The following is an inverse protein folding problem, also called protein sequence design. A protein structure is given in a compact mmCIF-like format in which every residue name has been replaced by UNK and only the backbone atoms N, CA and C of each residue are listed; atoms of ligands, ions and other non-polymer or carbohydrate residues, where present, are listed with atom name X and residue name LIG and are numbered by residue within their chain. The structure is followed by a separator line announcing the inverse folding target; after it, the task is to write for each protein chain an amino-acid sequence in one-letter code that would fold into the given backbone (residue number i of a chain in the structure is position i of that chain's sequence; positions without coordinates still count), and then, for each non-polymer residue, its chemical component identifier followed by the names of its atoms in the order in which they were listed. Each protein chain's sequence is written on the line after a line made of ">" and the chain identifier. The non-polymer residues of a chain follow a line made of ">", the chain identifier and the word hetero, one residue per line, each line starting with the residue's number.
data_IF_276817738486
#
_entry.id   IF_276817738486
#
_cell.length_a   1.000
_cell.length_b   1.000
_cell.length_c   1.000
_cell.angle_alpha   90.00
_cell.angle_beta   90.00
_cell.angle_gamma   90.00
#
_symmetry.space_group_name_H-M   'P 1'
#
loop_
_entity.id
_entity.type
_entity.pdbx_description
1 polymer ?
#
# COMPACT_ATOMS: atom_id res chain seq x y z
N UNK A 1 0.00 -96.58 1.55
CA UNK A 1 -0.88 -95.03 1.04
C UNK A 1 0.28 -93.88 1.56
N UNK A 2 0.78 -93.96 -0.26
CA UNK A 2 2.33 -93.39 -0.73
C UNK A 2 1.83 -91.99 -0.57
N UNK A 3 3.32 -91.30 0.28
CA UNK A 3 4.30 -89.81 0.69
C UNK A 3 4.36 -89.01 -0.63
N UNK A 4 3.99 -89.55 -1.87
CA UNK A 4 4.66 -89.16 -3.23
C UNK A 4 3.64 -88.42 -4.00
N UNK A 5 2.55 -87.64 -3.60
CA UNK A 5 1.84 -86.77 -4.56
C UNK A 5 1.49 -85.46 -3.75
N UNK A 6 2.39 -84.57 -3.26
CA UNK A 6 2.48 -83.27 -2.37
C UNK A 6 3.35 -82.25 -3.40
N UNK A 7 4.00 -82.49 -4.44
CA UNK A 7 5.15 -81.46 -5.11
C UNK A 7 5.19 -80.79 -6.36
N UNK A 8 3.56 -80.70 -7.33
CA UNK A 8 4.00 -80.30 -8.35
C UNK A 8 2.40 -79.31 -8.56
N UNK A 9 2.53 -78.07 -7.98
CA UNK A 9 1.63 -76.88 -8.01
C UNK A 9 2.46 -75.57 -7.52
N UNK A 10 3.36 -75.39 -7.50
CA UNK A 10 3.46 -74.13 -7.16
C UNK A 10 5.23 -73.49 -8.10
N UNK A 11 4.45 -72.65 -9.29
CA UNK A 11 5.42 -71.90 -9.97
C UNK A 11 4.51 -71.07 -10.80
N UNK A 12 3.68 -70.18 -10.31
CA UNK A 12 3.53 -69.48 -11.14
C UNK A 12 3.32 -67.95 -10.51
N UNK A 13 4.52 -67.62 -10.19
CA UNK A 13 4.54 -66.37 -9.72
C UNK A 13 4.45 -64.74 -10.68
N UNK A 14 3.20 -64.42 -10.51
CA UNK A 14 3.10 -63.64 -11.91
C UNK A 14 4.26 -62.37 -12.07
N UNK A 15 4.47 -61.78 -13.06
CA UNK A 15 5.03 -60.91 -13.89
C UNK A 15 4.32 -59.47 -13.06
N UNK A 16 4.38 -58.64 -12.18
CA UNK A 16 4.00 -57.39 -11.96
C UNK A 16 4.66 -56.64 -12.90
N UNK A 17 3.73 -56.10 -14.00
CA UNK A 17 4.23 -54.96 -14.41
C UNK A 17 4.26 -53.98 -13.74
N UNK A 18 4.93 -53.29 -13.31
CA UNK A 18 5.50 -51.69 -12.64
C UNK A 18 4.99 -51.15 -13.96
N UNK A 19 3.71 -50.59 -13.87
CA UNK A 19 3.58 -49.52 -14.99
C UNK A 19 4.32 -48.04 -14.12
N UNK A 20 4.81 -47.49 -15.02
CA UNK A 20 5.68 -46.40 -14.73
C UNK A 20 4.31 -45.23 -14.61
N UNK A 21 5.00 -44.64 -13.37
CA UNK A 21 3.79 -43.73 -12.65
C UNK A 21 4.37 -42.35 -13.87
N UNK A 22 3.51 -41.95 -14.27
CA UNK A 22 3.58 -40.59 -14.71
C UNK A 22 4.46 -39.74 -14.07
N UNK A 23 5.72 -39.36 -13.85
CA UNK A 23 5.63 -38.03 -13.06
C UNK A 23 5.40 -36.93 -13.72
N UNK A 24 4.23 -36.41 -13.27
CA UNK A 24 3.88 -35.25 -13.78
C UNK A 24 5.23 -34.05 -13.73
N UNK A 25 5.82 -34.10 -14.88
CA UNK A 25 6.80 -32.89 -14.81
C UNK A 25 5.84 -31.30 -14.84
N UNK A 26 5.56 -31.22 -13.76
CA UNK A 26 4.87 -30.12 -13.57
C UNK A 26 5.99 -29.07 -14.56
N UNK A 27 5.83 -28.68 -15.49
CA UNK A 27 6.36 -27.47 -16.63
C UNK A 27 6.18 -26.48 -15.49
N UNK A 28 7.39 -25.62 -15.60
CA UNK A 28 7.71 -24.29 -14.86
C UNK A 28 6.81 -23.49 -15.67
N UNK A 29 5.39 -23.37 -15.49
CA UNK A 29 5.19 -22.15 -15.65
C UNK A 29 5.71 -21.06 -16.11
N UNK A 30 5.37 -20.49 -17.21
CA UNK A 30 5.98 -19.33 -17.49
C UNK A 30 5.55 -17.85 -16.36
N UNK A 31 6.91 -17.42 -15.79
CA UNK A 31 6.77 -16.33 -14.70
C UNK A 31 7.04 -15.04 -15.40
N UNK A 32 6.13 -14.39 -14.70
CA UNK A 32 6.17 -13.08 -14.58
C UNK A 32 7.00 -12.51 -13.11
N UNK A 33 8.09 -11.36 -13.03
CA UNK A 33 8.36 -10.83 -11.84
C UNK A 33 7.84 -9.95 -12.51
N UNK A 34 7.63 -9.01 -10.68
CA UNK A 34 7.12 -7.99 -10.22
C UNK A 34 8.36 -7.12 -9.37
N UNK A 35 8.71 -6.89 -9.67
CA UNK A 35 10.00 -5.71 -8.69
C UNK A 35 9.40 -4.76 -7.65
N UNK A 36 9.91 -5.15 -6.21
CA UNK A 36 8.95 -4.15 -5.28
C UNK A 36 10.53 -3.50 -4.67
N UNK A 37 10.48 -2.16 -3.89
CA UNK A 37 11.22 -1.43 -2.97
C UNK A 37 10.33 -0.68 -1.96
N UNK A 38 10.52 -1.61 -0.46
CA UNK A 38 9.68 -1.21 0.34
C UNK A 38 10.20 -1.70 2.14
N UNK A 39 10.18 -0.66 2.18
CA UNK A 39 10.84 -0.76 4.10
C UNK A 39 10.25 -2.37 4.68
N UNK A 40 11.33 -3.55 4.65
CA UNK A 40 10.88 -4.32 5.41
C UNK A 40 11.35 -4.40 6.91
N UNK A 41 12.14 -3.07 7.11
CA UNK A 41 12.77 -3.17 8.34
C UNK A 41 12.98 -1.68 9.06
N UNK A 42 13.46 -1.27 9.66
CA UNK A 42 12.91 0.33 10.30
C UNK A 42 11.89 0.81 10.87
N UNK A 43 11.49 2.22 11.09
CA UNK A 43 10.61 2.95 11.86
C UNK A 43 9.23 2.59 10.95
N UNK A 44 9.58 2.49 9.51
CA UNK A 44 8.17 2.39 8.68
C UNK A 44 7.93 1.02 8.02
N UNK A 45 8.85 -0.02 8.91
CA UNK A 45 8.26 -1.32 8.03
C UNK A 45 7.45 -1.97 8.42
N UNK A 46 6.05 -1.81 9.16
CA UNK A 46 4.85 -2.11 8.77
C UNK A 46 4.21 -1.72 7.51
N UNK A 47 4.67 -0.32 7.23
CA UNK A 47 3.83 0.51 5.73
C UNK A 47 4.37 -1.02 4.75
N UNK A 48 5.14 -1.32 4.38
CA UNK A 48 6.06 -2.12 3.57
C UNK A 48 5.71 -3.72 3.80
N UNK A 49 5.24 -4.28 4.77
CA UNK A 49 5.22 -5.35 5.29
C UNK A 49 4.06 -5.83 4.93
N UNK A 50 2.51 -4.57 5.15
CA UNK A 50 1.65 -4.75 5.37
C UNK A 50 1.27 -4.79 3.45
N UNK A 51 1.75 -3.66 2.97
CA UNK A 51 1.66 -3.75 1.51
C UNK A 51 1.93 -4.95 0.69
N UNK A 52 2.83 -5.44 0.73
CA UNK A 52 3.56 -6.87 0.34
C UNK A 52 2.73 -7.92 0.83
N UNK A 53 2.47 -8.01 1.98
CA UNK A 53 1.47 -9.12 2.69
C UNK A 53 0.22 -8.78 2.17
N UNK A 54 -0.66 -7.85 1.73
CA UNK A 54 -1.67 -7.66 1.10
C UNK A 54 -1.81 -8.19 -0.70
N UNK A 55 -0.34 -7.24 -1.60
CA UNK A 55 -0.45 -7.83 -2.44
C UNK A 55 0.18 -9.47 -2.61
N UNK A 56 0.76 -10.13 -1.94
CA UNK A 56 0.68 -11.48 -1.88
C UNK A 56 -0.61 -12.50 -1.83
N UNK A 57 -1.74 -12.13 -1.08
CA UNK A 57 -2.59 -12.37 -0.82
C UNK A 57 -3.15 -12.79 -1.96
N UNK A 58 -3.20 -11.59 -2.95
CA UNK A 58 -4.10 -11.86 -4.58
C UNK A 58 -2.88 -12.83 -5.45
N UNK A 59 -1.81 -12.31 -5.02
CA UNK A 59 -1.57 -13.37 -6.47
C UNK A 59 -0.89 -14.63 -6.09
N UNK A 60 -0.91 -14.89 -4.60
CA UNK A 60 -0.42 -16.58 -4.48
C UNK A 60 -2.17 -17.36 -4.65
N UNK A 61 -3.31 -16.19 -4.23
CA UNK A 61 -4.58 -17.11 -4.78
C UNK A 61 -4.63 -17.06 -6.26
N UNK A 62 -4.20 -16.19 -7.10
CA UNK A 62 -3.88 -16.29 -8.53
C UNK A 62 -2.90 -17.17 -9.52
N UNK A 63 -2.00 -17.55 -8.23
CA UNK A 63 -0.80 -18.29 -8.72
C UNK A 63 -1.50 -19.99 -8.53
N UNK A 64 -2.35 -20.19 -7.59
CA UNK A 64 -2.82 -21.30 -7.15
C UNK A 64 -3.95 -21.40 -8.31
N UNK A 65 -4.72 -20.56 -8.80
CA UNK A 65 -5.88 -20.98 -9.91
C UNK A 65 -5.21 -21.17 -11.25
N UNK A 66 -3.55 -21.14 -11.38
CA UNK A 66 -3.30 -21.71 -12.55
C UNK A 66 -2.73 -19.99 -12.94
N UNK A 67 -2.49 -18.69 -12.50
CA UNK A 67 -1.79 -17.85 -12.81
C UNK A 67 -2.64 -16.71 -14.35
N UNK A 68 -2.41 -16.12 -14.54
CA UNK A 68 -2.81 -14.39 -15.14
C UNK A 68 -2.71 -15.39 -16.76
N UNK A 69 -3.50 -15.65 -17.35
CA UNK A 69 -3.24 -16.27 -18.72
C UNK A 69 -2.39 -17.38 -18.99
N UNK A 70 -2.30 -18.37 -17.47
CA UNK A 70 -1.05 -19.50 -17.64
C UNK A 70 0.05 -18.41 -17.20
N UNK A 71 0.42 -17.37 -16.79
CA UNK A 71 1.68 -17.09 -16.32
C UNK A 71 1.20 -16.71 -14.55
N UNK A 72 2.23 -17.55 -14.02
CA UNK A 72 2.53 -17.38 -12.52
C UNK A 72 3.19 -15.78 -12.17
N UNK A 73 2.98 -15.17 -11.40
CA UNK A 73 3.17 -13.83 -10.63
C UNK A 73 4.25 -13.86 -9.32
N UNK A 74 5.61 -13.49 -9.63
CA UNK A 74 6.32 -13.24 -8.37
C UNK A 74 6.22 -12.02 -8.01
N UNK A 75 6.50 -11.48 -7.12
CA UNK A 75 6.44 -10.60 -6.21
C UNK A 75 8.17 -10.59 -5.27
N UNK A 76 8.78 -10.16 -6.20
CA UNK A 76 10.56 -9.80 -5.72
C UNK A 76 10.60 -8.58 -4.83
N UNK A 77 10.78 -8.43 -3.41
CA UNK A 77 10.53 -7.06 -2.62
C UNK A 77 12.15 -7.40 -2.25
N UNK A 78 12.67 -6.00 -1.84
CA UNK A 78 13.99 -6.02 -1.83
C UNK A 78 13.76 -4.82 -0.46
N UNK A 79 14.23 -4.68 0.39
CA UNK A 79 14.59 -3.92 1.83
C UNK A 79 15.28 -2.36 1.07
N UNK A 80 14.21 -1.43 1.50
CA UNK A 80 15.17 0.00 1.14
C UNK A 80 14.79 0.46 3.30
N UNK A 81 14.14 0.25 3.68
CA UNK A 81 14.37 0.82 5.60
C UNK A 81 13.50 2.05 5.14
N UNK A 82 12.66 2.55 3.86
CA UNK A 82 12.20 3.83 4.27
C UNK A 82 13.63 4.56 3.43
N UNK A 83 14.43 4.59 2.93
CA UNK A 83 15.55 4.91 2.67
C UNK A 83 15.74 5.63 1.21
N UNK A 84 15.92 6.76 0.32
CA UNK A 84 15.54 6.95 -0.68
C UNK A 84 17.06 6.32 -1.68
N UNK A 85 18.07 6.55 -1.22
CA UNK A 85 19.09 5.93 -1.65
C UNK A 85 19.10 4.07 -1.77
N UNK A 86 18.53 4.15 -0.77
CA UNK A 86 18.49 2.35 -0.79
C UNK A 86 17.49 1.86 -1.98
N UNK A 87 16.47 2.71 -1.91
CA UNK A 87 15.29 2.24 -2.95
C UNK A 87 15.95 2.45 -4.22
N UNK A 88 16.59 3.65 -4.53
CA UNK A 88 17.44 3.56 -6.04
C UNK A 88 18.58 2.71 -6.93
N UNK A 89 18.83 2.64 -5.26
CA UNK A 89 20.14 0.91 -5.69
C UNK A 89 19.20 -0.07 -5.92
N UNK A 90 17.92 -0.27 -5.08
CA UNK A 90 17.36 -1.55 -5.01
C UNK A 90 16.34 -1.40 -6.77
N UNK A 91 16.10 -0.28 -6.99
CA UNK A 91 15.56 -0.18 -8.13
C UNK A 91 16.53 -0.53 -9.27
N UNK A 92 17.76 0.11 -9.47
CA UNK A 92 18.56 -0.02 -10.52
C UNK A 92 19.07 -1.60 -10.75
N UNK A 93 19.21 -2.36 -9.10
CA UNK A 93 19.44 -3.52 -9.15
C UNK A 93 17.94 -4.27 -9.93
N UNK A 94 16.60 -3.96 -9.89
CA UNK A 94 15.52 -4.80 -10.32
C UNK A 94 15.40 -4.54 -11.64
N UNK A 95 15.79 -3.42 -12.20
CA UNK A 95 15.53 -3.01 -13.67
C UNK A 95 16.98 -3.79 -14.17
N UNK A 96 17.96 -3.99 -14.15
CA UNK A 96 19.23 -4.98 -14.53
C UNK A 96 19.07 -6.54 -14.16
N UNK A 97 18.06 -7.12 -13.36
CA UNK A 97 17.46 -8.52 -13.14
C UNK A 97 16.25 -8.58 -14.26
N UNK A 98 16.43 -7.64 -15.04
CA UNK A 98 15.06 -7.49 -15.88
C UNK A 98 13.11 -7.55 -15.66
N UNK A 99 12.97 -7.30 -14.15
CA UNK A 99 11.67 -7.67 -14.17
C UNK A 99 11.11 -6.97 -14.86
N UNK A 100 9.32 -7.29 -14.84
CA UNK A 100 8.16 -6.84 -15.47
C UNK A 100 7.73 -5.88 -15.75
N UNK A 101 7.86 -5.02 -14.27
CA UNK A 101 7.31 -4.02 -14.24
C UNK A 101 7.89 -3.75 -12.44
N UNK A 102 7.25 -2.45 -11.80
CA UNK A 102 7.47 -2.56 -10.73
C UNK A 102 6.19 -2.18 -10.00
N UNK A 103 6.13 -2.53 -8.87
CA UNK A 103 5.01 -2.70 -8.05
C UNK A 103 4.86 -2.08 -6.68
N UNK A 104 4.21 -1.55 -6.04
CA UNK A 104 4.24 -0.98 -5.03
C UNK A 104 4.72 -0.66 -3.92
N UNK A 105 5.70 0.17 -4.65
CA UNK A 105 6.76 1.43 -3.59
C UNK A 105 5.87 1.67 -2.42
N UNK A 106 7.03 1.85 -1.46
CA UNK A 106 6.61 2.53 -0.34
C UNK A 106 7.33 4.34 -0.11
N UNK A 107 6.25 4.69 -0.06
CA UNK A 107 7.18 6.24 0.23
C UNK A 107 7.08 6.95 -1.30
N UNK A 108 6.86 8.59 -0.49
CA UNK A 108 7.07 9.98 -1.68
C UNK A 108 8.57 9.77 -1.93
N UNK A 109 9.47 10.08 -0.76
CA UNK A 109 10.77 10.08 -0.98
C UNK A 109 11.74 9.00 -2.25
N UNK A 110 11.62 8.03 -1.16
CA UNK A 110 11.40 6.58 -2.49
C UNK A 110 10.95 6.61 -3.81
N UNK A 111 9.78 6.71 -3.84
CA UNK A 111 9.59 6.50 -5.56
C UNK A 111 9.74 7.67 -6.16
N UNK A 112 9.94 8.80 -5.48
CA UNK A 112 10.60 10.37 -6.37
C UNK A 112 12.45 9.69 -7.11
N UNK A 113 12.96 9.21 -6.05
CA UNK A 113 14.38 8.50 -6.20
C UNK A 113 14.28 7.67 -7.56
N UNK A 114 12.80 6.74 -7.67
CA UNK A 114 12.99 5.78 -8.14
C UNK A 114 12.75 5.88 -9.54
N UNK A 115 11.80 7.35 -9.66
CA UNK A 115 11.10 7.79 -11.03
C UNK A 115 12.22 8.04 -11.81
N UNK A 116 13.46 8.46 -12.11
CA UNK A 116 14.46 9.06 -13.43
C UNK A 116 14.60 7.63 -13.95
N UNK A 117 14.95 6.75 -12.84
CA UNK A 117 15.28 5.10 -13.02
C UNK A 117 13.87 4.83 -14.06
N UNK A 118 13.06 4.62 -13.49
CA UNK A 118 11.17 4.19 -14.27
C UNK A 118 11.26 5.02 -15.75
N UNK A 119 11.57 6.42 -15.82
CA UNK A 119 11.20 7.08 -17.34
C UNK A 119 12.25 6.44 -18.19
N UNK A 120 13.87 6.11 -17.55
CA UNK A 120 14.63 6.08 -18.31
C UNK A 120 14.51 4.71 -18.63
N UNK A 121 13.90 3.73 -18.40
CA UNK A 121 14.45 1.97 -18.61
C UNK A 121 12.78 2.05 -19.21
N UNK A 122 11.80 2.71 -19.02
CA UNK A 122 10.57 2.61 -19.66
C UNK A 122 9.68 1.22 -19.49
N UNK A 123 10.15 1.56 -17.70
CA UNK A 123 9.12 0.59 -17.14
C UNK A 123 8.09 0.96 -16.22
N UNK A 124 6.93 0.11 -16.30
CA UNK A 124 5.70 0.68 -15.67
C UNK A 124 5.95 0.30 -13.91
N UNK A 125 5.26 1.38 -13.61
CA UNK A 125 5.35 1.55 -11.95
C UNK A 125 3.87 1.85 -11.02
N UNK A 126 3.54 0.60 -10.68
CA UNK A 126 2.21 0.63 -10.49
C UNK A 126 2.20 0.81 -9.12
N UNK A 127 0.57 0.89 -8.61
CA UNK A 127 0.28 1.35 -7.45
C UNK A 127 1.56 1.53 -6.30
N UNK A 128 2.20 2.96 -6.69
CA UNK A 128 3.17 3.13 -5.56
C UNK A 128 2.00 4.16 -4.27
N UNK A 129 2.52 2.91 -3.06
CA UNK A 129 2.03 3.64 -1.78
C UNK A 129 2.47 4.96 -1.50
N UNK A 130 2.02 6.35 -2.22
CA UNK A 130 2.09 7.69 -2.00
C UNK A 130 0.81 8.18 -2.55
N UNK A 131 0.57 9.20 -2.06
CA UNK A 131 -0.72 10.50 -2.85
C UNK A 131 0.30 11.93 -3.38
N UNK A 132 1.59 11.84 -3.32
CA UNK A 132 2.04 13.40 -4.09
C UNK A 132 1.89 13.56 -5.33
N UNK A 133 1.73 14.82 -5.60
CA UNK A 133 1.70 15.35 -7.01
C UNK A 133 2.96 15.22 -7.93
N UNK A 134 3.68 15.07 -7.43
CA UNK A 134 5.43 15.08 -8.03
C UNK A 134 5.38 14.12 -9.00
N UNK A 135 4.58 12.63 -8.42
CA UNK A 135 4.77 11.45 -9.09
C UNK A 135 3.69 11.61 -10.53
N UNK A 136 3.12 12.43 -10.05
CA UNK A 136 1.60 12.53 -11.43
C UNK A 136 1.55 13.53 -12.15
N UNK A 137 2.13 14.73 -11.48
CA UNK A 137 2.55 15.93 -12.30
C UNK A 137 4.03 16.58 -12.47
N UNK A 138 4.79 16.21 -13.39
CA UNK A 138 4.49 15.74 -14.92
C UNK A 138 4.24 14.72 -14.92
N UNK A 139 2.93 14.27 -16.30
CA UNK A 139 2.70 13.14 -16.49
C UNK A 139 3.80 12.36 -16.90
N UNK A 140 3.41 11.18 -16.10
CA UNK A 140 4.69 10.15 -16.89
C UNK A 140 3.87 8.84 -17.27
N UNK A 141 4.09 8.33 -18.66
CA UNK A 141 3.22 7.16 -19.30
C UNK A 141 3.69 6.16 -18.61
N UNK A 142 4.51 5.96 -17.48
CA UNK A 142 5.00 4.38 -16.96
C UNK A 142 4.13 4.22 -15.67
N UNK A 143 3.99 5.46 -14.70
CA UNK A 143 3.28 5.25 -13.46
C UNK A 143 2.16 5.43 -13.34
N UNK A 144 1.64 4.49 -12.49
CA UNK A 144 0.02 4.39 -12.72
C UNK A 144 -0.81 4.69 -11.37
N UNK A 145 -1.24 5.11 -10.88
CA UNK A 145 -1.93 5.87 -8.90
C UNK A 145 -3.04 5.04 -9.08
N UNK A 146 -2.81 4.17 -8.35
CA UNK A 146 -4.36 3.44 -7.77
C UNK A 146 -5.19 4.32 -6.56
N UNK A 147 -4.59 4.63 -5.78
CA UNK A 147 -4.57 5.59 -4.94
C UNK A 147 -5.35 7.19 -5.14
N UNK A 148 -5.91 7.71 -4.62
CA UNK A 148 -6.15 9.32 -4.34
C UNK A 148 -5.22 10.15 -4.16
N UNK A 149 -5.01 11.45 -4.53
CA UNK A 149 -3.32 12.04 -4.17
C UNK A 149 -3.89 12.71 -3.39
N UNK A 150 -2.77 13.24 -1.91
CA UNK A 150 -2.61 14.13 -0.59
C UNK A 150 -3.53 15.25 -1.10
N UNK A 151 -3.65 15.88 -2.10
CA UNK A 151 -4.70 17.03 -2.29
C UNK A 151 -5.84 16.58 -2.38
N UNK A 152 -6.67 15.17 -2.61
CA UNK A 152 -7.58 15.00 -2.32
C UNK A 152 -7.66 14.50 -0.66
N UNK A 153 -7.41 14.24 0.00
CA UNK A 153 -7.36 13.88 1.46
C UNK A 153 -7.20 15.09 2.19
N UNK A 154 -6.08 15.57 1.49
CA UNK A 154 -6.27 17.20 2.91
C UNK A 154 -7.36 18.31 2.06
N UNK A 155 -7.62 18.08 1.53
CA UNK A 155 -9.18 18.86 0.64
C UNK A 155 -10.10 18.45 1.74
N UNK A 156 -10.65 17.33 2.24
CA UNK A 156 -11.34 16.12 2.66
C UNK A 156 -10.93 16.31 4.52
N UNK A 157 -9.90 16.52 4.80
CA UNK A 157 -9.71 16.93 6.37
C UNK A 157 -9.67 18.09 6.63
N UNK A 158 -9.54 19.08 5.38
CA UNK A 158 -9.77 20.60 5.84
C UNK A 158 -11.40 21.31 5.47
N UNK A 159 -12.05 20.31 4.74
CA UNK A 159 -13.22 20.47 4.54
C UNK A 159 -14.35 20.13 5.89
N UNK A 160 -13.57 19.14 6.58
CA UNK A 160 -14.36 18.55 7.36
C UNK A 160 -14.25 19.45 8.85
N UNK A 161 -12.72 19.89 8.62
CA UNK A 161 -12.32 20.89 9.94
C UNK A 161 -13.72 21.72 10.03
N UNK A 162 -13.32 22.63 9.14
CA UNK A 162 -14.15 23.79 8.64
C UNK A 162 -15.36 23.12 9.03
N UNK A 163 -16.35 23.02 8.48
CA UNK A 163 -17.70 22.14 8.78
C UNK A 163 -17.96 21.99 10.33
N UNK A 164 -16.65 21.55 11.08
CA UNK A 164 -16.76 21.33 12.70
C UNK A 164 -16.88 22.87 13.56
N UNK A 165 -16.26 23.84 12.69
CA UNK A 165 -15.90 25.22 13.13
C UNK A 165 -14.44 25.23 13.57
N UNK A 166 -13.23 24.20 13.65
CA UNK A 166 -12.15 23.90 14.03
C UNK A 166 -11.31 24.85 12.66
N UNK A 167 -11.16 26.20 12.72
CA UNK A 167 -10.35 26.56 11.45
C UNK A 167 -9.01 27.17 12.36
N UNK A 168 -8.29 26.84 13.47
CA UNK A 168 -7.03 27.36 14.32
C UNK A 168 -6.29 25.58 13.95
N UNK A 169 -5.61 25.65 12.87
CA UNK A 169 -5.58 24.06 12.25
C UNK A 169 -3.65 24.69 12.59
N UNK A 170 -2.84 24.01 12.94
CA UNK A 170 -1.79 23.82 13.10
C UNK A 170 -1.16 22.16 12.11
N UNK A 171 0.33 22.55 11.23
CA UNK A 171 0.56 21.16 10.75
C UNK A 171 2.05 20.70 11.04
N UNK A 172 1.52 19.03 11.76
CA UNK A 172 2.86 18.54 11.79
C UNK A 172 3.12 17.51 10.71
N UNK A 173 4.72 17.62 9.95
CA UNK A 173 5.26 17.21 9.15
C UNK A 173 6.42 16.32 9.05
N UNK A 174 6.39 15.50 8.23
CA UNK A 174 8.17 14.50 8.04
C UNK A 174 8.84 15.67 7.14
N UNK A 175 10.36 15.98 7.45
CA UNK A 175 11.08 16.86 7.08
C UNK A 175 11.10 16.42 5.72
N UNK A 176 10.81 16.15 4.31
CA UNK A 176 11.21 15.41 3.09
C UNK A 176 10.05 15.81 2.32
N UNK A 177 10.41 15.18 0.96
CA UNK A 177 9.30 15.42 0.14
C UNK A 177 8.24 15.03 0.31
N UNK A 178 7.59 13.81 1.50
CA UNK A 178 6.78 13.66 1.79
C UNK A 178 5.69 14.39 2.83
N UNK A 179 6.14 15.06 3.76
CA UNK A 179 5.64 15.73 4.50
C UNK A 179 5.74 17.29 3.72
N UNK A 180 6.14 17.55 2.98
CA UNK A 180 6.04 18.89 1.72
C UNK A 180 4.77 18.68 1.46
N UNK A 181 4.98 17.69 0.05
CA UNK A 181 3.79 17.25 -0.28
C UNK A 181 2.14 16.98 0.20
N UNK A 182 2.45 16.94 1.67
CA UNK A 182 0.63 17.00 2.16
C UNK A 182 0.62 18.30 2.74
N UNK A 183 1.90 19.04 3.51
CA UNK A 183 1.65 20.57 3.83
C UNK A 183 1.62 21.38 2.58
N UNK A 184 1.57 21.11 1.42
CA UNK A 184 0.86 21.61 0.11
C UNK A 184 -0.35 21.87 -0.12
N UNK A 185 -0.70 20.43 0.05
CA UNK A 185 -1.86 19.80 0.24
C UNK A 185 -2.84 20.60 1.35
N UNK A 186 -2.97 20.55 2.50
CA UNK A 186 -3.30 21.27 3.51
C UNK A 186 -3.48 23.02 2.89
N UNK A 187 -2.01 23.62 2.42
CA UNK A 187 -1.83 24.97 2.17
C UNK A 187 -3.24 25.24 1.38
N UNK A 188 -3.08 24.70 -0.12
CA UNK A 188 -4.26 24.38 -1.17
C UNK A 188 -5.55 24.22 -0.45
N UNK A 189 -5.93 23.33 0.21
CA UNK A 189 -6.81 23.50 0.72
C UNK A 189 -7.30 24.37 1.70
N UNK A 190 -6.60 25.33 2.30
CA UNK A 190 -7.12 26.41 3.19
C UNK A 190 -7.03 27.34 2.62
N UNK A 191 -6.59 27.96 1.16
CA UNK A 191 -6.40 29.02 0.57
C UNK A 191 -7.86 29.51 -0.05
N UNK A 192 -9.08 28.41 -0.22
CA UNK A 192 -10.46 29.24 -0.42
C UNK A 192 -11.16 29.60 0.54
N UNK A 193 -10.82 29.17 1.68
CA UNK A 193 -11.45 29.78 3.26
C UNK A 193 -10.90 31.17 3.96
N UNK A 194 -9.37 31.63 3.08
CA UNK A 194 -8.51 32.47 3.49
C UNK A 194 -8.25 32.34 4.69
N UNK A 195 -7.66 30.85 5.41
CA UNK A 195 -6.77 30.59 6.16
C UNK A 195 -5.55 30.10 6.24
N UNK A 196 -4.64 30.79 7.05
CA UNK A 196 -3.09 30.02 6.86
C UNK A 196 -3.14 28.55 8.16
N UNK A 197 -2.11 28.07 8.62
CA UNK A 197 -1.67 27.30 8.91
C UNK A 197 -1.81 28.25 10.48
N UNK A 198 -1.42 28.08 11.84
CA UNK A 198 -0.90 28.74 13.08
C UNK A 198 0.39 28.61 12.82
N UNK A 199 1.21 27.11 12.77
CA UNK A 199 2.29 27.31 12.51
C UNK A 199 2.39 25.78 12.27
N UNK A 200 3.78 25.63 11.29
CA UNK A 200 3.76 24.35 10.88
C UNK A 200 5.69 24.10 11.41
N UNK A 201 5.64 22.52 12.08
CA UNK A 201 6.91 22.24 12.69
C UNK A 201 6.92 20.31 11.89
N UNK A 202 8.44 20.29 11.76
CA UNK A 202 8.65 18.94 11.26
C UNK A 202 8.86 17.88 12.30
N UNK A 203 9.60 16.46 11.88
CA UNK A 203 10.31 15.78 12.73
C UNK A 203 11.10 15.01 11.44
N UNK A 204 12.50 14.72 11.45
CA UNK A 204 12.79 13.80 10.57
C UNK A 204 12.49 12.51 10.01
N UNK A 205 12.54 12.41 9.09
CA UNK A 205 12.47 10.89 8.46
C UNK A 205 13.15 9.28 9.55
N UNK A 206 11.94 8.52 9.32
CA UNK A 206 12.33 7.70 10.83
C UNK A 206 12.66 8.30 12.18
N UNK A 207 12.60 9.29 12.10
CA UNK A 207 12.60 9.87 13.76
C UNK A 207 11.51 10.02 14.52
N UNK A 208 11.62 9.50 15.94
CA UNK A 208 10.91 9.93 16.82
C UNK A 208 10.73 10.94 17.85
N UNK A 209 12.18 11.71 17.62
CA UNK A 209 12.62 13.15 18.35
C UNK A 209 11.15 14.40 17.96
N UNK A 210 10.64 14.24 18.58
CA UNK A 210 8.85 15.39 18.16
C UNK A 210 9.34 16.74 18.89
N UNK A 211 10.41 16.74 20.17
CA UNK A 211 10.19 17.67 21.49
C UNK A 211 9.90 18.88 20.31
N UNK A 212 10.97 19.16 19.44
CA UNK A 212 10.52 21.03 19.16
C UNK A 212 8.89 20.76 18.41
N UNK A 213 8.79 19.58 17.80
CA UNK A 213 7.64 20.22 17.02
C UNK A 213 6.39 20.20 18.21
N UNK A 214 6.33 19.68 19.64
CA UNK A 214 5.80 19.69 20.81
C UNK A 214 5.83 21.11 21.14
N UNK A 215 6.94 21.75 21.30
CA UNK A 215 7.11 23.11 21.81
C UNK A 215 6.34 23.96 20.30
N UNK A 216 6.69 24.05 19.25
CA UNK A 216 6.00 24.64 18.42
C UNK A 216 4.51 24.79 18.15
N UNK A 217 4.02 23.71 18.38
CA UNK A 217 3.11 23.62 17.99
C UNK A 217 1.77 23.01 19.46
N UNK A 218 2.18 23.01 20.15
CA UNK A 218 1.50 22.89 21.29
C UNK A 218 1.61 23.75 22.64
N UNK A 219 2.33 23.84 22.41
CA UNK A 219 3.35 24.69 24.18
C UNK A 219 3.46 26.18 23.84
N UNK A 220 2.19 26.71 23.38
CA UNK A 220 2.12 28.29 22.63
C UNK A 220 1.09 28.66 23.25
N UNK A 221 1.20 29.99 24.17
CA UNK A 221 0.18 30.99 24.64
C UNK A 221 -1.54 30.78 23.93
N UNK A 222 -1.68 30.13 22.73
CA UNK A 222 -2.85 30.09 22.10
C UNK A 222 -2.71 28.72 21.06
N UNK A 223 -2.64 27.27 21.92
CA UNK A 223 -2.67 26.22 21.04
C UNK A 223 -4.14 26.15 20.01
N UNK A 224 -3.03 25.00 18.40
CA UNK A 224 -4.17 25.29 17.90
C UNK A 224 -5.39 24.09 18.08
N UNK A 225 -6.46 24.05 17.10
CA UNK A 225 -7.94 23.33 17.57
C UNK A 225 -7.49 21.77 17.29
N UNK A 226 -6.64 21.70 16.12
CA UNK A 226 -6.49 20.74 15.35
C UNK A 226 -5.21 20.83 14.42
N UNK A 227 -4.32 19.39 14.87
CA UNK A 227 -3.00 19.35 13.84
C UNK A 227 -3.48 18.25 12.93
N UNK A 228 -2.94 18.74 11.64
CA UNK A 228 -3.02 17.73 10.94
C UNK A 228 -1.71 16.83 10.59
N UNK A 229 -1.18 16.21 10.45
CA UNK A 229 -0.16 15.10 10.82
C UNK A 229 -0.06 14.51 9.58
N UNK A 230 1.16 14.62 9.08
CA UNK A 230 2.25 14.17 7.43
C UNK A 230 3.21 13.41 7.88
N UNK A 231 3.36 12.32 8.63
CA UNK A 231 4.28 11.20 8.84
C UNK A 231 4.03 10.37 8.90
N UNK A 232 5.00 9.37 9.50
CA UNK A 232 4.90 7.48 9.48
C UNK A 232 3.79 7.37 11.10
N UNK A 233 3.95 6.06 11.13
CA UNK A 233 3.18 6.12 12.27
C UNK A 233 3.88 6.03 13.66
N UNK A 234 4.68 5.97 13.76
CA UNK A 234 5.76 5.62 14.97
C UNK A 234 6.05 7.34 14.88
N UNK A 235 6.51 8.73 14.31
CA UNK A 235 6.67 9.37 14.62
C UNK A 235 5.34 10.42 14.87
N UNK A 236 4.32 10.02 14.08
CA UNK A 236 3.13 10.42 14.74
C UNK A 236 2.42 10.00 15.90
N UNK A 237 2.60 8.83 16.36
CA UNK A 237 2.33 8.43 17.50
C UNK A 237 3.29 9.01 19.02
N UNK A 238 4.58 9.22 18.84
CA UNK A 238 5.58 9.97 19.53
C UNK A 238 5.26 10.96 19.67
N UNK A 239 4.44 12.37 18.75
CA UNK A 239 4.13 13.29 18.49
C UNK A 239 2.42 13.41 19.44
N UNK A 240 1.62 12.49 19.28
CA UNK A 240 -0.15 12.40 19.81
C UNK A 240 0.50 12.40 21.19
N UNK A 241 1.33 11.49 21.50
CA UNK A 241 1.60 11.02 23.24
C UNK A 241 2.36 12.46 23.94
N UNK A 242 3.49 12.73 23.34
CA UNK A 242 3.75 13.92 23.66
C UNK A 242 3.16 15.27 23.61
N UNK A 243 2.50 15.42 22.49
CA UNK A 243 1.11 16.43 23.05
C UNK A 243 0.48 16.52 23.64
N UNK A 244 -0.20 15.21 23.87
CA UNK A 244 -0.98 14.99 24.95
C UNK A 244 -0.65 15.34 26.28
N UNK A 245 0.66 14.86 26.72
CA UNK A 245 1.47 14.97 28.19
C UNK A 245 1.35 16.06 28.23
N UNK A 246 1.98 17.09 27.01
CA UNK A 246 1.72 18.90 27.63
C UNK A 246 0.55 19.38 27.84
N UNK A 247 -0.67 18.66 27.86
CA UNK A 247 -2.32 19.35 28.19
C UNK A 247 -2.46 19.32 26.84
N UNK A 248 -2.55 19.35 25.39
CA UNK A 248 -3.06 19.23 24.32
C UNK A 248 -4.18 18.64 24.17
N UNK A 249 -5.37 19.31 24.19
CA UNK A 249 -6.57 18.91 24.34
C UNK A 249 -7.50 18.66 23.15
N UNK A 250 -6.81 19.40 21.70
CA UNK A 250 -7.29 19.45 20.37
C UNK A 250 -7.65 18.26 19.41
N UNK A 251 -7.73 18.03 18.79
CA UNK A 251 -7.61 17.21 17.66
C UNK A 251 -6.63 16.33 16.47
N UNK A 252 -6.52 15.15 16.96
CA UNK A 252 -5.22 14.54 15.42
C UNK A 252 -6.05 14.43 14.23
N UNK A 253 -5.42 15.24 13.00
CA UNK A 253 -5.87 14.42 12.16
C UNK A 253 -4.66 14.02 10.86
N UNK A 254 -4.96 12.48 10.23
CA UNK A 254 -3.39 12.07 9.70
C UNK A 254 -4.37 11.94 8.25
N UNK A 255 -3.14 11.77 7.40
CA UNK A 255 -3.67 11.37 6.05
C UNK A 255 -2.91 9.97 5.84
N UNK A 256 -3.82 8.97 5.05
CA UNK A 256 -3.80 7.51 4.95
C UNK A 256 -2.28 6.72 5.20
N UNK A 257 -0.98 7.43 4.33
CA UNK A 257 0.15 7.47 4.34
C UNK A 257 0.46 6.29 6.20
N UNK A 258 0.10 7.34 6.73
CA UNK A 258 0.01 6.94 8.18
C UNK A 258 0.53 5.42 8.76
N UNK A 259 -0.71 4.78 7.99
CA UNK A 259 -0.35 3.63 8.31
C UNK A 259 -1.49 3.50 9.04
N UNK A 260 -2.65 3.38 9.74
CA UNK A 260 -3.93 2.78 10.31
C UNK A 260 -4.01 2.08 11.25
N UNK A 261 -3.39 0.74 10.87
CA UNK A 261 -3.17 -0.27 11.94
C UNK A 261 -2.09 -0.14 12.43
N UNK A 262 -1.12 0.42 11.65
CA UNK A 262 0.15 0.87 12.65
C UNK A 262 0.04 1.29 13.95
N UNK A 263 -0.27 2.70 12.91
CA UNK A 263 -0.69 4.03 14.29
C UNK A 263 -1.28 3.26 15.24
N UNK A 264 -2.70 2.96 15.17
CA UNK A 264 -3.13 2.12 16.24
C UNK A 264 -2.55 1.43 17.18
N UNK A 265 -1.67 0.33 16.34
CA UNK A 265 -0.84 -0.73 17.82
C UNK A 265 -0.22 0.15 18.38
N UNK A 266 0.68 1.37 17.89
CA UNK A 266 1.48 2.00 18.60
C UNK A 266 1.35 2.95 19.62
N UNK A 267 -0.59 3.27 19.67
CA UNK A 267 -1.07 4.23 20.65
C UNK A 267 -1.42 3.62 21.26
N UNK A 268 -2.27 2.31 21.26
CA UNK A 268 -2.68 1.31 21.85
C UNK A 268 -4.04 2.88 22.56
N UNK A 269 -4.28 2.72 23.66
CA UNK A 269 -5.05 3.70 24.08
C UNK A 269 -5.38 4.92 24.26
N UNK A 270 -3.98 5.74 24.06
CA UNK A 270 -3.72 6.65 23.20
C UNK A 270 -4.01 6.94 21.54
N UNK A 271 -4.78 6.12 21.25
CA UNK A 271 -5.75 6.53 20.07
C UNK A 271 -6.79 6.76 19.96
N UNK A 272 -7.34 7.06 20.98
CA UNK A 272 -8.98 7.59 21.14
C UNK A 272 -8.99 8.97 20.59
N UNK A 273 -9.81 9.31 19.28
CA UNK A 273 -9.73 10.81 18.66
C UNK A 273 -9.35 10.90 17.83
N UNK A 274 -8.13 10.26 17.21
CA UNK A 274 -7.50 10.36 16.21
C UNK A 274 -7.85 9.72 14.79
N UNK A 275 -7.92 10.76 13.82
CA UNK A 275 -8.96 10.60 12.68
C UNK A 275 -8.13 10.43 11.83
N UNK A 276 -7.91 10.05 11.11
CA UNK A 276 -7.26 9.24 9.41
C UNK A 276 -7.83 9.16 8.22
N UNK A 277 -7.46 9.75 7.15
CA UNK A 277 -7.90 9.48 5.79
C UNK A 277 -8.25 8.46 5.19
N UNK A 278 -8.51 7.59 4.32
CA UNK A 278 -8.64 6.48 3.96
C UNK A 278 -8.94 6.65 2.17
N UNK A 279 -8.24 5.80 1.65
CA UNK A 279 -8.32 6.12 0.22
C UNK A 279 -8.53 5.00 -0.60
N UNK A 280 -8.77 4.15 0.20
CA UNK A 280 -9.32 2.74 -0.08
C UNK A 280 -10.48 2.41 0.95
N UNK A 281 -11.17 1.01 0.38
CA UNK A 281 -12.96 1.03 0.95
C UNK A 281 -12.66 0.20 2.42
N UNK A 282 -13.28 0.67 3.44
CA UNK A 282 -13.37 0.05 4.96
C UNK A 282 -13.09 -1.20 4.69
N UNK A 283 -11.30 -1.90 5.55
CA UNK A 283 -11.75 -3.45 5.18
C UNK A 283 -12.15 -4.03 6.53
N UNK A 284 -13.05 -3.56 7.32
CA UNK A 284 -13.55 -4.35 8.01
C UNK A 284 -15.27 -4.61 7.72
N UNK A 285 -15.38 -3.68 6.32
CA UNK A 285 -17.00 -3.74 6.12
C UNK A 285 -17.35 -4.81 5.17
N UNK A 286 -19.21 -5.54 4.62
CA UNK A 286 -19.39 -6.27 4.42
C UNK A 286 -20.18 -5.78 3.06
N UNK A 287 -20.08 -4.84 2.85
CA UNK A 287 -20.88 -4.22 1.89
C UNK A 287 -20.13 -4.04 0.12
N UNK A 288 -19.04 -4.27 -0.10
CA UNK A 288 -18.13 -4.12 -0.91
C UNK A 288 -17.17 -5.31 -1.65
N UNK A 289 -17.95 -5.76 -2.46
CA UNK A 289 -17.52 -6.91 -3.35
C UNK A 289 -15.74 -7.42 -2.83
N UNK A 290 -14.84 -6.32 -3.30
CA UNK A 290 -13.70 -6.31 -2.95
C UNK A 290 -13.09 -6.27 -2.00
N UNK A 291 -13.52 -5.80 -1.06
CA UNK A 291 -13.52 -6.25 0.47
C UNK A 291 -13.92 -7.29 0.93
N UNK A 292 -14.94 -8.22 0.37
CA UNK A 292 -15.17 -9.15 0.73
C UNK A 292 -14.42 -10.20 0.44
N UNK A 293 -13.81 -10.43 -0.80
CA UNK A 293 -12.59 -11.25 -1.31
C UNK A 293 -11.02 -11.05 -0.56
N UNK A 294 -10.99 -9.56 -0.36
CA UNK A 294 -9.75 -9.62 0.23
C UNK A 294 -10.10 -10.25 1.84
N UNK A 295 -11.25 -10.35 2.61
CA UNK A 295 -10.85 -10.08 3.85
C UNK A 295 -11.51 -12.24 3.88
N UNK A 296 -11.33 -12.87 3.02
CA UNK A 296 -11.83 -14.58 2.69
C UNK A 296 -9.92 -14.76 2.27
N UNK A 297 -9.56 -13.89 1.69
CA UNK A 297 -8.11 -14.50 1.32
C UNK A 297 -7.15 -14.40 2.51
N UNK A 298 -7.60 -13.15 3.23
CA UNK A 298 -6.73 -12.99 4.72
C UNK A 298 -7.25 -13.76 5.38
N UNK A 299 -8.52 -13.91 5.95
CA UNK A 299 -8.86 -14.95 6.62
C UNK A 299 -7.84 -16.36 6.96
N UNK A 300 -7.97 -16.88 5.58
CA UNK A 300 -7.78 -18.23 5.05
C UNK A 300 -5.93 -18.07 4.85
N UNK A 301 -5.54 -16.74 5.13
CA UNK A 301 -3.75 -16.74 5.08
C UNK A 301 -3.44 -16.52 7.02
N UNK A 302 -4.66 -16.52 7.49
CA UNK A 302 -4.16 -15.88 9.32
C UNK A 302 -3.91 -14.65 9.34
N UNK A 303 -4.38 -13.62 8.69
CA UNK A 303 -3.78 -12.28 8.59
C UNK A 303 -4.74 -11.20 8.96
N UNK A 304 -4.56 -10.20 9.79
CA UNK A 304 -5.56 -9.28 10.14
C UNK A 304 -5.87 -8.43 9.14
N UNK A 305 -6.86 -7.80 9.20
CA UNK A 305 -7.47 -7.12 8.19
C UNK A 305 -6.86 -5.59 8.33
N UNK A 306 -6.57 -4.52 7.45
CA UNK A 306 -5.97 -3.26 7.44
C UNK A 306 -6.07 -2.48 6.24
N UNK A 307 -5.81 -1.30 6.12
CA UNK A 307 -6.02 -0.30 5.12
C UNK A 307 -5.27 -0.68 4.25
N UNK A 308 -3.47 -0.63 4.53
CA UNK A 308 -2.64 -0.66 4.22
C UNK A 308 -2.49 -2.20 3.09
N UNK A 309 -2.71 -3.13 3.87
CA UNK A 309 -2.71 -4.70 3.40
C UNK A 309 -4.26 -4.72 1.85
N UNK A 310 -5.33 -3.98 2.40
CA UNK A 310 -5.78 -4.05 1.14
C UNK A 310 -5.70 -2.97 0.09
N UNK A 311 -4.79 -2.16 -0.03
CA UNK A 311 -4.39 -1.35 -0.66
C UNK A 311 -3.23 -2.34 -1.54
N UNK A 312 -2.61 -2.91 -1.26
CA UNK A 312 -1.70 -4.00 -1.91
C UNK A 312 -2.81 -4.81 -2.27
N UNK A 313 -3.19 -5.60 -2.00
CA UNK A 313 -4.29 -6.35 -2.73
C UNK A 313 -5.32 -5.88 -3.81
N UNK A 314 -5.73 -4.73 -3.19
CA UNK A 314 -6.41 -4.12 -4.87
C UNK A 314 -5.24 -3.54 -5.91
N UNK A 315 -4.25 -3.26 -5.45
CA UNK A 315 -3.06 -2.96 -6.50
C UNK A 315 -2.17 -4.03 -6.93
N UNK A 316 -2.24 -5.24 -6.66
CA UNK A 316 -2.28 -6.75 -6.85
C UNK A 316 -3.45 -6.93 -8.51
N UNK A 317 -4.46 -6.69 -8.18
CA UNK A 317 -5.90 -6.78 -8.43
C UNK A 317 -5.73 -6.01 -9.67
N UNK A 318 -5.31 -4.81 -9.66
CA UNK A 318 -5.43 -4.23 -10.55
C UNK A 318 -4.31 -4.29 -11.70
N UNK A 319 -3.16 -4.13 -11.30
CA UNK A 319 -1.76 -4.75 -12.33
C UNK A 319 -2.00 -5.69 -13.26
N UNK A 320 -2.75 -6.92 -12.55
CA UNK A 320 -3.28 -8.18 -12.86
C UNK A 320 -4.05 -8.13 -14.11
N UNK A 321 -5.28 -7.12 -13.70
CA UNK A 321 -6.14 -7.13 -14.57
C UNK A 321 -5.66 -6.36 -16.00
N UNK A 322 -4.45 -5.73 -15.83
CA UNK A 322 -3.77 -4.87 -16.70
C UNK A 322 -2.85 -5.55 -17.61
N UNK A 323 -2.31 -7.15 -16.98
CA UNK A 323 -1.79 -8.04 -17.41
C UNK A 323 -2.66 -9.09 -18.27
N UNK A 324 -3.95 -9.18 -17.93
CA UNK A 324 -5.48 -9.97 -18.56
C UNK A 324 -5.28 -9.22 -19.57
N UNK A 325 -5.24 -8.30 -19.72
CA UNK A 325 -5.80 -7.21 -21.17
C UNK A 325 -4.74 -7.00 -22.20
N UNK A 326 -3.33 -7.56 -21.54
CA UNK A 326 -2.72 -7.14 -22.02
C UNK A 326 -2.66 -8.47 -23.72
N UNK A 327 -2.32 -7.57 -24.66
CA UNK A 327 -2.76 -8.52 -26.22
C UNK A 327 -1.04 -8.82 -26.14
N UNK A 328 0.07 -8.67 -25.36
CA UNK A 328 1.58 -9.22 -25.43
C UNK A 328 2.38 -9.58 -24.18
N UNK A 329 2.63 -9.76 -23.61
CA UNK A 329 3.26 -9.89 -22.58
C UNK A 329 4.89 -9.15 -22.75
N UNK A 330 4.41 -8.06 -22.57
CA UNK A 330 5.47 -6.51 -23.08
C UNK A 330 4.99 -5.69 -21.53
N UNK A 331 6.29 -4.65 -21.52
CA UNK A 331 5.76 -3.48 -20.66
C UNK A 331 5.02 -2.66 -21.55
N UNK A 332 4.79 -2.17 -22.74
CA UNK A 332 4.10 -1.84 -23.67
C UNK A 332 2.55 -2.37 -23.64
N UNK A 333 2.50 -3.85 -23.63
CA UNK A 333 1.46 -4.28 -23.51
C UNK A 333 0.64 -4.15 -21.94
N UNK A 334 1.36 -4.06 -21.23
CA UNK A 334 0.86 -4.19 -19.81
C UNK A 334 -0.04 -2.43 -19.93
N UNK A 335 1.08 -1.59 -20.53
CA UNK A 335 0.53 -0.37 -20.69
C UNK A 335 -1.17 -0.10 -21.07
N UNK A 336 -1.07 -0.81 -22.25
CA UNK A 336 -1.68 -0.76 -22.81
C UNK A 336 -3.00 -1.17 -22.48
N UNK A 337 -2.48 -2.22 -21.83
CA UNK A 337 -3.74 -3.33 -20.94
C UNK A 337 -4.76 -2.31 -19.77
N UNK A 338 -3.43 -1.74 -19.16
CA UNK A 338 -4.17 -0.64 -17.62
C UNK A 338 -4.76 0.46 -18.03
N UNK A 339 -4.61 0.97 -19.34
CA UNK A 339 -4.83 2.22 -20.37
C UNK A 339 -6.37 2.11 -20.92
N UNK A 340 -6.89 0.18 -20.93
CA UNK A 340 -7.84 0.06 -21.37
C UNK A 340 -9.27 0.24 -19.50
N UNK A 341 -8.34 0.19 -18.70
CA UNK A 341 -9.06 0.22 -17.33
C UNK A 341 -10.13 1.36 -17.37
N UNK A 342 -11.06 1.69 -17.80
CA UNK A 342 -11.70 2.63 -18.08
C UNK A 342 -13.09 2.59 -17.13
N UNK A 343 -13.39 3.53 -16.36
CA UNK A 343 -14.42 2.91 -15.31
C UNK A 343 -14.92 1.69 -14.55
N UNK A 344 -13.09 0.78 -14.48
CA UNK A 344 -13.29 -0.34 -14.10
C UNK A 344 -13.93 -0.54 -12.92
N UNK A 345 -14.65 -1.50 -12.37
CA UNK A 345 -15.43 -2.04 -11.17
C UNK A 345 -14.52 -3.08 -10.64
N UNK A 346 -14.16 -3.02 -9.76
CA UNK A 346 -13.18 -3.79 -8.99
C UNK A 346 -14.01 -4.91 -7.89
N UNK A 347 -15.20 -4.48 -8.26
CA UNK A 347 -16.48 -5.18 -7.13
C UNK A 347 -16.63 -4.21 -6.08
N UNK A 348 -17.20 -2.83 -6.58
CA UNK A 348 -17.69 -2.08 -5.30
C UNK A 348 -15.88 -0.71 -5.40
N UNK A 349 -15.40 -0.93 -5.94
CA UNK A 349 -13.89 0.00 -5.88
C UNK A 349 -13.58 0.20 -7.32
N UNK A 350 -13.74 1.63 -7.99
CA UNK A 350 -13.35 1.70 -9.08
C UNK A 350 -12.43 2.46 -9.88
N UNK A 351 -11.60 1.79 -10.62
CA UNK A 351 -9.99 2.34 -11.28
C UNK A 351 -10.43 3.20 -12.03
N UNK A 352 -10.21 4.25 -12.88
CA UNK A 352 -10.25 5.08 -14.08
C UNK A 352 -8.80 5.26 -14.60
N UNK A 353 -8.12 4.65 -15.72
CA UNK A 353 -6.84 4.68 -16.38
C UNK A 353 -7.74 5.30 -17.75
N UNK A 354 -6.33 6.26 -18.01
CA UNK A 354 -6.75 6.45 -19.75
C UNK A 354 -5.63 6.84 -20.09
N UNK A 355 -4.80 6.49 -21.25
CA UNK A 355 -3.48 6.85 -22.04
C UNK A 355 -2.81 8.18 -21.38
N UNK A 356 -3.69 9.55 -21.14
CA UNK A 356 -3.21 10.48 -21.01
C UNK A 356 -3.47 10.87 -19.55
N UNK A 357 -4.07 9.76 -18.82
CA UNK A 357 -4.38 10.20 -16.90
C UNK A 357 -4.57 8.90 -16.21
N UNK A 358 -3.12 8.85 -16.05
CA UNK A 358 -2.89 7.09 -14.62
C UNK A 358 -3.23 8.01 -13.48
N UNK A 359 -4.33 8.51 -12.95
CA UNK A 359 -4.48 7.94 -11.58
C UNK A 359 -6.27 7.55 -11.46
N UNK A 360 -6.23 6.69 -11.28
CA UNK A 360 -7.05 5.44 -11.12
C UNK A 360 -8.64 6.00 -10.17
N UNK A 361 -7.87 6.72 -9.25
CA UNK A 361 -8.90 7.15 -8.03
C UNK A 361 -8.95 8.02 -7.38
N UNK A 362 -10.28 8.76 -6.83
CA UNK A 362 -9.74 10.00 -5.69
C UNK A 362 -10.86 9.88 -4.66
N UNK A 363 -11.14 8.29 -4.25
CA UNK A 363 -11.98 7.77 -3.34
C UNK A 363 -11.30 8.60 -2.22
N UNK A 364 -11.64 9.15 -1.38
CA UNK A 364 -11.31 9.57 0.14
C UNK A 364 -12.21 9.35 1.50
N UNK A 365 -12.20 8.94 2.32
CA UNK A 365 -13.38 9.08 3.79
C UNK A 365 -12.48 8.99 4.59
N UNK A 366 -12.95 9.47 5.82
CA UNK A 366 -12.56 9.49 6.91
C UNK A 366 -12.75 8.32 7.98
N UNK A 367 -11.94 8.07 9.02
CA UNK A 367 -12.25 7.13 10.38
C UNK A 367 -11.60 7.80 11.47
N UNK A 368 -12.07 6.65 12.24
CA UNK A 368 -12.05 7.40 14.06
C UNK A 368 -11.26 6.28 14.68
N UNK A 369 -10.49 6.57 15.19
CA UNK A 369 -9.29 5.33 15.90
C UNK A 369 -10.23 5.55 17.36
N UNK A 370 -10.53 4.49 17.99
CA UNK A 370 -11.00 4.18 19.29
C UNK A 370 -9.63 3.16 20.34
N UNK A 371 -10.30 4.27 21.43
CA UNK A 371 -9.76 3.09 22.53
C UNK A 371 -9.48 1.65 23.01
N UNK A 372 -10.39 1.00 22.29
CA UNK A 372 -10.50 -0.46 22.34
C UNK A 372 -10.07 -0.90 21.18
N UNK A 373 -9.23 -0.12 20.70
CA UNK A 373 -8.43 -1.33 19.72
C UNK A 373 -9.32 -1.40 17.78
N UNK A 374 -10.26 -0.22 17.90
CA UNK A 374 -11.35 -0.39 16.40
C UNK A 374 -10.69 0.76 15.92
N UNK A 375 -11.10 0.33 14.35
CA UNK A 375 -11.41 1.69 13.50
C UNK A 375 -12.55 1.51 13.25
N UNK A 376 -13.47 2.95 13.33
CA UNK A 376 -14.87 3.65 13.03
C UNK A 376 -14.38 4.17 12.08
N UNK A 377 -15.78 4.25 11.06
CA UNK A 377 -16.24 5.04 9.27
C UNK A 377 -17.22 5.52 10.25
#
# INVERSE_FOLDING_TARGET
>A
MDRRQLLASASALGALATLPIPTAVRAQGKRLVLGQSAPLTGAASQLGLQMQAGAKLFFDAQNAAGGINGTLIELRTLDDGYEPDRCKANTEKLIADDVFALFGYVGTPTSLAALPLVNQAKIPFVAPFTGAEALRDPFSPWVYHVRASYYDETALIVKQLAHLGLMRISVFHQNDAYGKAGLDGVLRAMKPLSIQPLATSTVERNSVDVAKAVKDLVQTGAPPEAIVMISAYKSCAAFIRAARKAGYGGVFYNVSFVGTQALLEELGKDAMGVVVSQVMPYPFGTQVGVVHEYQQAATKAGQKFNYTAIEGYIGAKVISEGIRRATRPTREGLVAGLDSLQNYNLGGFNVNFRPNKHVGSSFVEMTLLTSDGRVKR
#
